data_IF_306851945953
#
_entry.id   IF_306851945953
#
_cell.length_a   1.000
_cell.length_b   1.000
_cell.length_c   1.000
_cell.angle_alpha   90.00
_cell.angle_beta   90.00
_cell.angle_gamma   90.00
#
_symmetry.space_group_name_H-M   'P 1'
#
loop_
_entity.id
_entity.type
_entity.pdbx_description
1 polymer ?
#
# COMPACT_ATOMS: atom_id res chain seq x y z
N UNK A 1 14.27 -32.27 -2.32
CA UNK A 1 13.30 -31.82 -1.79
C UNK A 1 13.85 -30.52 -0.82
N UNK A 2 13.50 -29.41 -1.13
CA UNK A 2 14.22 -27.99 -1.36
C UNK A 2 12.63 -27.05 -1.18
N UNK A 3 11.48 -26.99 -0.51
CA UNK A 3 10.45 -26.74 -0.20
C UNK A 3 10.53 -25.15 -0.17
N UNK A 4 10.70 -24.09 -1.29
CA UNK A 4 10.14 -22.75 -1.55
C UNK A 4 8.81 -22.57 -0.95
N UNK A 5 7.97 -23.03 0.21
CA UNK A 5 6.82 -22.21 0.89
C UNK A 5 7.60 -20.85 0.94
N UNK A 6 6.75 -20.30 0.29
CA UNK A 6 6.60 -18.95 0.55
C UNK A 6 4.67 -18.77 0.15
N UNK A 7 3.50 -19.24 0.60
CA UNK A 7 2.32 -19.09 0.13
C UNK A 7 2.15 -17.93 -0.58
N UNK A 8 0.89 -18.03 -1.65
CA UNK A 8 0.11 -17.50 -2.31
C UNK A 8 0.20 -16.34 -2.82
N UNK A 9 1.15 -16.50 -4.18
CA UNK A 9 1.47 -15.45 -5.21
C UNK A 9 -0.02 -15.48 -5.93
N UNK A 10 -0.97 -15.14 -5.45
CA UNK A 10 -2.06 -15.28 -6.61
C UNK A 10 -2.43 -13.62 -7.23
N UNK A 11 -2.92 -13.37 -8.32
CA UNK A 11 -2.85 -12.71 -9.01
C UNK A 11 -3.45 -11.29 -8.99
N UNK A 12 -2.90 -10.35 -8.35
CA UNK A 12 -3.94 -8.85 -8.78
C UNK A 12 -3.75 -7.88 -8.28
N UNK A 13 -2.62 -6.73 -8.24
CA UNK A 13 -2.31 -5.57 -7.92
C UNK A 13 -1.40 -5.26 -7.20
N UNK A 14 -0.76 -4.45 -7.44
CA UNK A 14 1.01 -4.69 -6.74
C UNK A 14 0.72 -4.04 -4.73
N UNK A 15 1.19 -4.86 -4.71
CA UNK A 15 1.23 -4.92 -3.13
C UNK A 15 2.50 -3.43 -2.84
N UNK A 16 2.02 -2.23 -2.25
CA UNK A 16 3.32 -1.28 -2.29
C UNK A 16 4.08 -1.14 -0.89
N UNK A 17 5.21 -1.98 -0.78
CA UNK A 17 5.90 -2.25 0.62
C UNK A 17 6.59 -0.62 1.22
N UNK A 18 6.04 -0.26 2.34
CA UNK A 18 6.52 0.67 2.40
C UNK A 18 7.69 0.64 3.09
N UNK A 19 8.57 1.58 3.43
CA UNK A 19 9.94 1.66 4.24
C UNK A 19 9.17 2.31 5.32
N UNK A 20 9.65 1.54 6.17
CA UNK A 20 9.34 1.69 7.90
C UNK A 20 10.67 2.69 8.52
N UNK A 21 11.38 2.83 8.04
CA UNK A 21 12.48 4.17 7.97
C UNK A 21 12.07 5.42 8.07
N UNK A 22 11.12 5.69 6.47
CA UNK A 22 10.77 6.69 6.43
C UNK A 22 8.95 7.14 7.33
N UNK A 23 9.05 6.13 8.14
CA UNK A 23 7.79 6.16 8.59
C UNK A 23 7.59 7.06 10.22
N UNK A 24 7.02 7.62 10.62
CA UNK A 24 6.94 8.42 12.06
C UNK A 24 5.95 7.18 12.90
N UNK A 25 6.23 7.00 13.90
CA UNK A 25 5.73 6.30 14.71
C UNK A 25 4.22 5.78 14.41
N UNK A 26 3.86 7.39 14.31
CA UNK A 26 1.75 7.07 14.19
C UNK A 26 1.78 6.65 13.14
N UNK A 27 2.31 7.24 12.14
CA UNK A 27 1.93 6.20 10.83
C UNK A 27 2.05 5.05 11.12
N UNK A 28 3.48 4.19 11.43
CA UNK A 28 3.38 2.98 11.36
C UNK A 28 2.00 2.37 12.45
N UNK A 29 1.94 3.26 13.31
CA UNK A 29 0.74 2.37 14.36
C UNK A 29 -0.76 2.59 13.44
N UNK A 30 -0.68 3.13 12.14
CA UNK A 30 -1.99 3.41 11.67
C UNK A 30 -2.88 4.87 12.57
N UNK A 31 -2.30 5.57 12.99
CA UNK A 31 -2.66 6.67 13.82
C UNK A 31 -2.66 8.12 12.76
N UNK A 32 -2.01 8.13 12.06
CA UNK A 32 -1.92 8.76 11.01
C UNK A 32 -1.46 8.29 9.55
N UNK A 33 -1.92 9.01 8.07
CA UNK A 33 -2.05 8.93 7.52
C UNK A 33 -0.24 8.71 6.79
N UNK A 34 -0.43 7.70 6.27
CA UNK A 34 1.31 7.60 5.55
C UNK A 34 1.78 8.03 4.40
N UNK A 35 0.99 8.83 4.11
CA UNK A 35 1.19 9.73 3.41
C UNK A 35 1.21 11.41 3.31
N UNK A 36 0.08 12.12 3.91
CA UNK A 36 -0.15 13.10 4.28
C UNK A 36 -0.07 13.65 6.05
N UNK A 37 0.67 12.73 7.26
CA UNK A 37 0.71 12.56 8.24
C UNK A 37 -0.62 13.10 8.65
N UNK A 38 -1.84 13.55 8.36
CA UNK A 38 -3.16 13.57 9.50
C UNK A 38 -3.51 12.56 9.93
N UNK A 39 -4.04 13.14 11.19
CA UNK A 39 -4.38 12.20 12.11
C UNK A 39 -6.10 11.83 12.36
N UNK A 40 -6.73 12.75 11.25
CA UNK A 40 -8.45 12.69 11.23
C UNK A 40 -8.96 13.16 10.02
N UNK A 41 -10.27 12.81 9.90
CA UNK A 41 -11.27 11.26 10.53
C UNK A 41 -9.67 10.06 10.37
N UNK A 42 -9.39 9.73 11.72
CA UNK A 42 -8.47 8.19 11.86
C UNK A 42 -8.55 7.12 10.69
N UNK A 43 -7.55 7.39 9.78
CA UNK A 43 -7.00 6.46 8.74
C UNK A 43 -7.69 5.23 8.78
N UNK A 44 -9.13 5.16 7.93
CA UNK A 44 -9.57 3.32 8.15
C UNK A 44 -9.29 2.63 6.74
N UNK A 45 -8.53 2.92 5.54
CA UNK A 45 -8.31 2.44 4.46
C UNK A 45 -6.53 2.30 4.24
N UNK A 46 -6.58 0.99 3.92
CA UNK A 46 -5.11 0.46 3.35
C UNK A 46 -4.43 0.58 2.28
N UNK A 47 -3.33 0.95 2.73
CA UNK A 47 -2.98 1.94 1.37
C UNK A 47 -1.48 0.96 1.09
N UNK A 48 -1.31 -0.03 1.84
CA UNK A 48 -0.28 -0.83 1.75
C UNK A 48 0.24 -2.06 2.68
N UNK A 49 1.50 -2.83 2.82
CA UNK A 49 2.01 -2.84 3.82
C UNK A 49 3.43 -3.02 4.17
N UNK A 50 4.06 -2.97 5.52
CA UNK A 50 5.25 -2.95 5.70
C UNK A 50 6.22 -4.53 5.38
N UNK A 51 7.38 -4.28 5.07
CA UNK A 51 8.25 -5.43 4.62
C UNK A 51 7.79 -6.94 6.43
N UNK A 52 7.36 -6.50 7.48
CA UNK A 52 6.65 -7.19 8.45
C UNK A 52 5.98 -7.85 8.04
N UNK A 53 5.01 -7.55 7.09
CA UNK A 53 3.44 -7.95 6.92
C UNK A 53 2.42 -7.20 7.78
N UNK A 54 2.85 -6.13 8.09
CA UNK A 54 1.65 -4.97 9.11
C UNK A 54 1.21 -4.21 8.00
N UNK A 55 0.14 -3.98 8.17
CA UNK A 55 -0.74 -2.98 7.10
C UNK A 55 -0.93 -1.94 7.14
N UNK A 56 -0.45 -0.49 6.39
CA UNK A 56 -0.35 0.83 6.32
C UNK A 56 -1.40 1.15 5.91
N UNK A 57 -1.89 2.50 6.69
CA UNK A 57 -3.46 3.08 6.61
C UNK A 57 -3.38 4.79 5.98
N UNK A 58 -4.34 5.11 5.40
CA UNK A 58 -3.92 6.34 4.70
C UNK A 58 -5.86 6.91 4.91
N UNK A 59 -5.63 8.17 4.89
CA UNK A 59 -7.25 9.24 4.72
C UNK A 59 -7.96 8.80 3.83
N UNK A 60 -9.28 9.22 3.47
CA UNK A 60 -9.62 8.59 2.17
C UNK A 60 -9.26 9.21 0.81
N UNK A 61 -8.86 10.47 1.11
CA UNK A 61 -8.42 11.44 0.03
C UNK A 61 -7.11 10.41 -0.69
N UNK A 62 -6.17 10.67 0.07
CA UNK A 62 -4.94 9.66 -0.12
C UNK A 62 -4.77 8.79 -0.79
N UNK A 63 -6.21 7.30 0.02
CA UNK A 63 -6.69 6.38 -0.57
C UNK A 63 -7.06 6.54 -2.22
N UNK A 64 -8.03 7.23 -2.43
CA UNK A 64 -8.45 7.87 -3.56
C UNK A 64 -7.63 8.32 -4.77
N UNK A 65 -6.67 8.91 -4.38
CA UNK A 65 -5.37 9.34 -4.74
C UNK A 65 -4.15 8.01 -5.48
N UNK A 66 -4.28 6.98 -4.11
CA UNK A 66 -3.59 5.98 -4.40
C UNK A 66 -3.95 4.88 -5.66
N UNK A 67 -5.73 4.42 -5.32
CA UNK A 67 -6.23 3.79 -5.84
C UNK A 67 -6.46 4.28 -7.59
N UNK A 68 -6.34 5.61 -7.97
CA UNK A 68 -6.72 6.31 -9.04
C UNK A 68 -5.00 6.16 -9.89
N UNK A 69 -3.99 6.08 -9.04
CA UNK A 69 -2.66 5.73 -9.60
C UNK A 69 -2.53 4.73 -10.27
N UNK A 70 -2.96 4.01 -9.16
CA UNK A 70 -2.83 2.15 -9.64
C UNK A 70 -3.38 1.92 -10.82
N UNK A 71 -4.54 2.16 -10.67
CA UNK A 71 -5.24 1.97 -12.05
C UNK A 71 -4.87 2.82 -12.97
N UNK A 72 -4.42 3.58 -13.23
CA UNK A 72 -3.39 4.37 -14.83
C UNK A 72 -2.74 3.79 -14.91
N UNK A 73 -1.66 3.59 -13.87
CA UNK A 73 -0.54 2.56 -14.21
C UNK A 73 -0.71 1.01 -14.91
N UNK A 74 -1.74 0.54 -14.31
CA UNK A 74 -2.44 -0.66 -15.11
C UNK A 74 -2.87 -1.07 -16.09
N UNK A 75 -3.39 0.12 -16.65
CA UNK A 75 -3.95 0.65 -18.12
C UNK A 75 -2.98 0.73 -18.44
N UNK A 76 -1.79 1.70 -18.32
CA UNK A 76 -0.63 2.26 -19.29
C UNK A 76 -0.12 0.67 -19.66
N UNK A 77 -0.03 -0.29 -18.55
CA UNK A 77 0.89 -1.36 -18.54
C UNK A 77 0.70 -2.03 -20.07
N UNK A 78 -0.92 -2.58 -19.80
CA UNK A 78 -1.88 -2.62 -20.58
C UNK A 78 -1.66 -2.68 -21.67
N UNK A 79 -1.53 -0.98 -22.48
CA UNK A 79 -1.30 -0.71 -23.52
C UNK A 79 0.03 -0.96 -24.00
N UNK A 80 1.03 -0.47 -23.35
CA UNK A 80 2.63 -1.11 -24.09
C UNK A 80 2.55 -2.70 -23.65
N UNK A 81 1.87 -3.44 -23.63
CA UNK A 81 1.90 -4.87 -23.85
C UNK A 81 1.58 -5.18 -25.16
N UNK A 82 1.39 -4.34 -25.87
CA UNK A 82 0.53 -5.03 -27.14
C UNK A 82 1.16 -4.34 -28.32
#
# INVERSE_FOLDING_TARGET
MCERSTANADSSGSIYVFDPGSLTPAQLTGDACAICHAKWPRPRQPLGELPDGSEVFGCDECAGIVVAHNARTVRAHALAAH
#
